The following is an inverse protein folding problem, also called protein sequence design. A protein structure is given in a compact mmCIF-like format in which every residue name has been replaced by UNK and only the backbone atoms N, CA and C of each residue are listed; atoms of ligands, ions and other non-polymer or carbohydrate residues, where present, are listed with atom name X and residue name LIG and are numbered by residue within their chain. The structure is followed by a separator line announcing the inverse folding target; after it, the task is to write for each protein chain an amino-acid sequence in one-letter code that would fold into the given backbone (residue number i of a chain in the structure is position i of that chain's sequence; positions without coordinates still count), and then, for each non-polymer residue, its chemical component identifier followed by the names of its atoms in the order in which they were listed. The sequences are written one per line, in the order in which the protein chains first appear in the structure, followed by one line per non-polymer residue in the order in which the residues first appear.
data_IF_358388895501
#
_entry.id   IF_358388895501
#
_cell.length_a   1.000
_cell.length_b   1.000
_cell.length_c   1.000
_cell.angle_alpha   90.00
_cell.angle_beta   90.00
_cell.angle_gamma   90.00
#
_symmetry.space_group_name_H-M   'P 1'
#
loop_
_entity.id
_entity.type
_entity.pdbx_description
1 polymer ?
#
# COMPACT_ATOMS: atom_id res chain seq x y z
N UNK A 1 -52.21 20.00 -24.34
CA UNK A 1 -51.54 19.63 -23.11
C UNK A 1 -50.44 19.41 -23.52
N UNK A 2 -49.57 19.94 -22.52
CA UNK A 2 -47.94 20.14 -22.64
C UNK A 2 -47.48 18.26 -21.76
N UNK A 3 -47.42 17.43 -22.09
CA UNK A 3 -46.40 16.55 -21.87
C UNK A 3 -45.32 17.21 -21.14
N UNK A 4 -45.10 17.26 -20.23
CA UNK A 4 -43.77 17.47 -19.36
C UNK A 4 -42.74 15.98 -19.50
N UNK A 5 -42.21 16.01 -20.54
CA UNK A 5 -41.29 14.68 -20.06
C UNK A 5 -40.31 14.79 -19.15
N UNK A 6 -40.10 14.76 -18.10
CA UNK A 6 -39.19 14.53 -17.09
C UNK A 6 -38.11 13.37 -17.70
N UNK A 7 -37.18 14.48 -18.42
CA UNK A 7 -36.41 13.65 -18.45
C UNK A 7 -35.31 13.22 -17.18
N UNK A 8 -35.89 12.23 -16.57
CA UNK A 8 -34.60 12.17 -15.46
C UNK A 8 -33.31 11.90 -16.23
N UNK A 9 -32.66 12.94 -15.94
CA UNK A 9 -31.15 12.79 -15.95
C UNK A 9 -30.67 12.17 -14.78
N UNK A 10 -30.65 10.64 -15.13
CA UNK A 10 -30.14 9.96 -14.11
C UNK A 10 -28.78 10.14 -14.69
N UNK A 11 -28.23 11.21 -13.92
CA UNK A 11 -26.74 11.41 -13.37
C UNK A 11 -26.63 10.13 -13.08
N UNK A 12 -26.06 8.81 -13.92
CA UNK A 12 -25.00 7.77 -13.46
C UNK A 12 -24.08 8.97 -13.68
N UNK A 13 -23.72 9.14 -11.81
CA UNK A 13 -22.38 9.41 -11.70
C UNK A 13 -22.00 8.04 -11.79
N UNK A 14 -21.16 7.67 -12.72
CA UNK A 14 -19.82 7.35 -13.12
C UNK A 14 -19.37 7.68 -11.58
N UNK A 15 -19.50 6.80 -10.42
CA UNK A 15 -18.34 6.94 -9.19
C UNK A 15 -17.31 5.97 -10.40
N UNK A 16 -16.78 6.72 -11.23
CA UNK A 16 -14.91 6.46 -11.10
C UNK A 16 -14.62 6.10 -10.00
N UNK A 17 -14.71 4.63 -9.52
CA UNK A 17 -13.95 4.69 -8.54
C UNK A 17 -13.33 4.26 -9.47
N UNK A 18 -12.04 5.26 -9.34
CA UNK A 18 -10.61 5.00 -10.06
C UNK A 18 -10.10 3.74 -8.67
N UNK A 19 -10.07 2.59 -8.95
CA UNK A 19 -9.27 1.74 -8.08
C UNK A 19 -7.91 2.57 -8.46
N UNK A 20 -7.91 3.59 -7.42
CA UNK A 20 -6.76 3.85 -8.07
C UNK A 20 -5.42 2.76 -7.09
N UNK A 21 -4.61 2.75 -8.62
CA UNK A 21 -3.70 1.85 -8.95
C UNK A 21 -2.74 1.65 -7.45
N UNK A 22 -2.02 0.94 -6.55
CA UNK A 22 -0.92 1.17 -5.80
C UNK A 22 0.02 2.53 -6.33
N UNK A 23 0.25 3.26 -5.95
CA UNK A 23 1.46 4.09 -6.26
C UNK A 23 2.89 3.92 -6.10
N UNK A 24 3.47 3.52 -7.37
CA UNK A 24 4.73 2.85 -7.11
C UNK A 24 6.23 3.81 -7.03
N UNK A 25 6.22 4.16 -5.69
CA UNK A 25 7.52 5.55 -5.82
C UNK A 25 8.69 4.86 -5.35
N UNK A 26 9.74 5.78 -5.95
CA UNK A 26 11.15 5.89 -5.50
C UNK A 26 11.43 6.32 -3.88
N UNK A 27 12.42 5.50 -3.74
CA UNK A 27 12.75 5.48 -2.09
C UNK A 27 12.79 6.85 -1.27
N UNK A 28 13.23 8.03 -2.18
CA UNK A 28 12.88 9.30 -1.45
C UNK A 28 11.78 9.44 -1.74
N UNK A 29 10.56 9.97 -2.27
CA UNK A 29 9.43 10.07 -2.33
C UNK A 29 8.76 9.02 -1.16
N UNK A 30 9.19 7.72 -1.38
CA UNK A 30 8.52 6.88 -0.59
C UNK A 30 8.59 7.28 1.01
N UNK A 31 9.82 7.64 1.88
CA UNK A 31 10.92 8.59 2.79
C UNK A 31 9.60 9.33 3.40
N UNK A 32 9.55 10.68 2.06
CA UNK A 32 8.97 11.58 2.27
C UNK A 32 7.59 11.53 2.46
N UNK A 33 6.71 10.70 1.63
CA UNK A 33 5.05 10.46 2.20
C UNK A 33 4.94 9.76 3.62
N UNK A 34 5.67 8.84 3.89
CA UNK A 34 6.01 8.02 4.72
C UNK A 34 5.67 9.16 6.44
N UNK A 35 6.74 9.83 6.16
CA UNK A 35 7.03 10.72 7.45
C UNK A 35 6.01 11.97 7.05
N UNK A 36 5.09 12.20 5.94
CA UNK A 36 4.42 13.14 5.86
C UNK A 36 2.83 12.25 6.41
N UNK A 37 2.65 11.57 5.99
CA UNK A 37 0.91 10.80 6.13
C UNK A 37 1.10 9.70 7.48
N UNK A 38 1.99 9.61 8.01
CA UNK A 38 2.53 8.60 9.32
C UNK A 38 1.19 7.35 9.42
N UNK A 39 1.30 6.55 8.29
CA UNK A 39 0.37 5.52 7.42
C UNK A 39 1.29 4.05 8.21
N UNK A 40 0.61 2.80 8.05
CA UNK A 40 1.17 1.54 8.24
C UNK A 40 2.83 1.32 7.45
N UNK A 41 3.92 1.02 7.71
CA UNK A 41 4.50 0.56 7.23
C UNK A 41 5.02 -0.61 7.18
N UNK A 42 5.41 -1.53 6.14
CA UNK A 42 4.73 -2.73 6.25
C UNK A 42 5.85 -3.67 5.30
N UNK A 43 6.52 -4.58 6.42
CA UNK A 43 7.83 -5.28 5.31
C UNK A 43 7.25 -6.32 5.34
N UNK A 44 6.71 -6.81 4.27
CA UNK A 44 6.29 -7.94 3.57
C UNK A 44 7.06 -9.34 3.07
N UNK A 45 8.33 -8.76 3.44
CA UNK A 45 9.52 -9.95 3.34
C UNK A 45 9.34 -11.23 4.21
N UNK A 46 9.34 -12.30 4.36
CA UNK A 46 10.21 -13.29 5.28
C UNK A 46 10.38 -12.94 6.87
N UNK A 47 9.84 -13.32 8.00
CA UNK A 47 9.84 -13.54 8.93
C UNK A 47 11.46 -13.40 9.44
N UNK A 48 12.27 -14.56 8.84
CA UNK A 48 13.81 -14.43 8.81
C UNK A 48 14.31 -13.23 8.19
N UNK A 49 13.67 -12.40 7.15
CA UNK A 49 14.57 -11.60 6.65
C UNK A 49 13.86 -10.51 7.81
N UNK A 50 12.93 -10.50 7.84
CA UNK A 50 12.67 -9.12 8.87
C UNK A 50 13.60 -9.72 10.50
N UNK A 51 14.18 -10.03 10.63
CA UNK A 51 14.37 -10.75 12.09
C UNK A 51 16.01 -10.03 11.49
N UNK A 52 16.12 -10.11 10.78
CA UNK A 52 18.19 -10.03 10.38
C UNK A 52 17.73 -8.63 10.24
N UNK A 53 17.24 -7.80 10.38
CA UNK A 53 17.03 -6.44 9.82
C UNK A 53 15.73 -5.73 9.22
N UNK A 54 15.23 -5.12 9.55
CA UNK A 54 14.28 -4.26 9.13
C UNK A 54 13.83 -2.72 9.63
N UNK A 55 13.35 -1.96 8.62
CA UNK A 55 13.01 -0.28 8.58
C UNK A 55 12.47 -0.15 9.71
N UNK A 56 13.06 0.65 11.21
CA UNK A 56 12.63 0.89 12.31
C UNK A 56 10.89 0.93 12.20
N UNK A 57 10.15 0.79 12.89
CA UNK A 57 8.41 0.93 13.00
C UNK A 57 7.51 0.07 11.75
N UNK A 58 8.23 -0.82 10.99
CA UNK A 58 7.66 -1.84 10.18
C UNK A 58 7.28 -2.83 11.11
N UNK A 59 6.06 -2.96 10.40
CA UNK A 59 5.36 -4.11 10.63
C UNK A 59 5.69 -5.72 9.62
N UNK A 60 5.96 -6.69 9.93
CA UNK A 60 5.85 -7.72 9.33
C UNK A 60 4.70 -8.33 8.94
N UNK A 61 4.55 -8.91 7.79
CA UNK A 61 3.43 -9.34 7.28
C UNK A 61 3.75 -10.23 6.12
N UNK A 62 4.53 -11.60 5.93
CA UNK A 62 4.90 -12.35 4.64
C UNK A 62 3.88 -12.60 3.78
N UNK A 63 4.14 -12.12 2.17
CA UNK A 63 3.17 -11.94 1.31
C UNK A 63 3.16 -13.58 0.83
N UNK A 64 3.84 -14.07 1.07
CA UNK A 64 4.13 -15.57 1.14
C UNK A 64 3.15 -16.73 1.35
N UNK A 65 3.20 -15.92 2.72
CA UNK A 65 2.12 -17.07 3.36
C UNK A 65 0.74 -16.98 3.31
N UNK A 66 0.21 -18.24 3.67
CA UNK A 66 -1.77 -18.36 3.51
C UNK A 66 -2.40 -17.48 3.92
N UNK A 67 -1.87 -17.28 5.19
CA UNK A 67 -2.80 -16.01 6.15
C UNK A 67 -2.34 -14.69 5.81
N UNK A 68 -1.42 -14.04 4.83
CA UNK A 68 -1.75 -12.78 4.54
C UNK A 68 -2.14 -12.02 4.36
N UNK A 69 -3.72 -12.49 3.41
CA UNK A 69 -4.51 -11.78 3.33
C UNK A 69 -5.66 -11.61 4.72
N UNK A 70 -5.84 -12.51 5.74
CA UNK A 70 -6.17 -12.58 6.72
C UNK A 70 -5.69 -11.44 7.74
N UNK A 71 -4.59 -11.52 7.72
CA UNK A 71 -3.69 -10.47 8.52
C UNK A 71 -4.16 -8.72 7.99
N UNK A 72 -3.94 -8.72 6.68
CA UNK A 72 -4.17 -7.04 6.22
C UNK A 72 -5.71 -6.76 6.17
N UNK A 73 -6.56 -7.97 6.32
CA UNK A 73 -7.93 -7.24 7.05
C UNK A 73 -8.02 -6.91 8.62
N UNK A 74 -6.98 -7.09 9.31
CA UNK A 74 -6.98 -5.77 10.66
C UNK A 74 -6.62 -4.89 10.44
N UNK A 75 -6.03 -4.47 9.59
CA UNK A 75 -5.26 -2.94 8.97
C UNK A 75 -6.72 -2.31 8.98
N UNK A 76 -6.48 -0.80 9.21
CA UNK A 76 -7.55 -0.03 8.83
C UNK A 76 -7.10 0.15 7.11
N UNK A 77 -8.51 0.34 6.48
CA UNK A 77 -8.14 0.73 4.76
C UNK A 77 -8.05 2.15 4.60
N UNK A 78 -8.65 2.82 5.79
CA UNK A 78 -8.36 4.50 5.38
C UNK A 78 -7.03 4.87 5.95
N UNK A 79 -6.09 4.04 6.21
CA UNK A 79 -5.02 5.01 6.80
C UNK A 79 -4.26 4.07 5.38
N UNK A 80 -3.17 5.05 5.60
CA UNK A 80 -1.81 4.89 3.99
C UNK A 80 -0.99 3.74 4.60
N UNK A 81 -1.20 2.53 3.75
CA UNK A 81 -0.12 1.61 3.45
C UNK A 81 0.89 1.74 3.18
N UNK A 82 2.02 1.79 3.20
CA UNK A 82 3.81 1.46 2.74
C UNK A 82 4.50 0.38 2.83
N UNK A 83 4.29 0.14 1.45
CA UNK A 83 5.22 -1.45 0.95
C UNK A 83 6.51 -1.83 0.91
N UNK A 84 7.37 -2.06 1.54
CA UNK A 84 8.70 -2.89 0.69
C UNK A 84 9.09 -4.08 1.06
N UNK A 85 9.75 -4.42 0.46
CA UNK A 85 10.41 -5.63 0.45
C UNK A 85 12.01 -5.64 0.09
N UNK A 86 12.65 -6.51 -0.80
CA UNK A 86 13.75 -6.92 -1.03
C UNK A 86 14.37 -6.63 -2.00
N UNK A 87 13.37 -6.43 -2.94
CA UNK A 87 14.06 -5.72 -4.64
C UNK A 87 12.75 -5.68 -5.32
N UNK A 88 11.52 -5.39 -4.56
CA UNK A 88 10.42 -4.77 -5.21
C UNK A 88 9.27 -5.80 -5.46
N UNK A 89 9.57 -7.05 -5.88
CA UNK A 89 8.38 -8.16 -7.05
C UNK A 89 7.18 -8.76 -5.72
N UNK A 90 7.40 -8.96 -4.42
CA UNK A 90 6.88 -8.96 -3.27
C UNK A 90 6.20 -8.10 -3.07
N UNK A 91 6.32 -7.30 -2.97
CA UNK A 91 5.59 -5.82 -2.72
C UNK A 91 5.03 -5.16 -3.23
N UNK A 92 5.08 -5.04 -4.88
CA UNK A 92 3.89 -5.29 -5.88
C UNK A 92 2.99 -5.94 -5.47
N UNK A 93 3.14 -7.28 -5.51
CA UNK A 93 2.57 -8.50 -5.31
C UNK A 93 1.15 -7.99 -3.91
N UNK A 94 1.74 -7.74 -3.03
CA UNK A 94 0.93 -7.47 -2.18
C UNK A 94 0.66 -6.09 -2.25
N UNK A 95 0.99 -5.26 -2.83
CA UNK A 95 -0.14 -3.82 -2.79
C UNK A 95 -1.09 -4.65 -4.06
N UNK A 96 -1.25 -5.11 -5.00
CA UNK A 96 -2.22 -6.04 -5.93
C UNK A 96 -3.42 -5.98 -5.24
N UNK A 97 -2.72 -6.82 -4.19
CA UNK A 97 -4.01 -7.26 -3.31
C UNK A 97 -4.07 -6.52 -2.31
N UNK A 98 -4.05 -5.48 -1.88
CA UNK A 98 -4.50 -4.67 -0.45
C UNK A 98 -5.39 -3.63 -1.73
N UNK A 99 -5.01 -3.25 -2.74
CA UNK A 99 -5.77 -2.77 -3.92
C UNK A 99 -7.20 -3.16 -3.87
N UNK A 100 -7.16 -4.88 -3.95
CA UNK A 100 -8.30 -5.39 -4.25
C UNK A 100 -9.27 -5.12 -3.24
N UNK A 101 -8.55 -5.44 -2.11
CA UNK A 101 -9.14 -5.26 -0.32
C UNK A 101 -9.97 -3.91 -0.57
N UNK A 102 -9.80 -2.91 -1.25
CA UNK A 102 -10.53 -1.68 -0.78
C UNK A 102 -9.20 -0.87 -0.45
N UNK A 103 -8.31 -0.99 0.10
CA UNK A 103 -7.47 0.01 0.58
C UNK A 103 -7.31 1.38 -0.30
N UNK A 104 -7.47 2.64 0.72
CA UNK A 104 -7.23 3.75 -0.50
C UNK A 104 -6.15 3.98 -0.71
N UNK A 105 -5.13 4.08 0.13
CA UNK A 105 -3.50 5.04 -0.43
C UNK A 105 -2.88 3.66 0.19
N UNK A 106 -2.17 3.18 -1.01
CA UNK A 106 -1.56 1.91 -0.68
C UNK A 106 0.20 2.51 -1.62
N UNK A 107 1.35 2.69 -0.86
CA UNK A 107 2.31 3.23 -1.73
C UNK A 107 3.28 2.04 -1.84
N UNK A 108 3.84 1.63 -2.74
CA UNK A 108 4.54 0.49 -3.31
C UNK A 108 6.26 1.02 -3.61
N UNK A 109 7.01 0.49 -3.00
CA UNK A 109 8.24 1.27 -2.95
C UNK A 109 8.90 -0.01 -4.19
N UNK A 110 9.26 1.73 -5.22
CA UNK A 110 9.86 1.36 -6.34
C UNK A 110 11.90 0.88 -5.66
N UNK A 111 12.01 0.02 -5.63
CA UNK A 111 13.21 -0.73 -5.03
C UNK A 111 12.53 -1.65 -3.70
N UNK A 112 14.34 -1.81 -2.80
CA UNK A 112 13.84 -2.82 -2.16
C UNK A 112 14.32 -1.91 -0.60
N UNK A 113 14.63 -2.36 0.53
CA UNK A 113 14.77 -2.95 1.74
C UNK A 113 16.23 -1.59 1.87
N UNK A 114 17.19 -2.03 1.30
CA UNK A 114 18.61 -1.36 0.96
C UNK A 114 18.47 -0.09 0.57
N UNK A 115 17.55 0.16 -0.24
CA UNK A 115 17.59 1.87 -0.78
C UNK A 115 16.67 2.55 0.27
N UNK A 116 15.88 1.85 1.17
CA UNK A 116 15.27 2.58 1.93
C UNK A 116 16.60 3.33 3.12
N UNK A 117 17.75 2.74 3.30
CA UNK A 117 18.63 2.56 4.32
C UNK A 117 19.77 3.77 3.81
N UNK A 118 19.70 3.46 2.18
CA UNK A 118 20.79 4.53 1.46
C UNK A 118 20.19 5.86 1.78
N UNK A 119 18.92 6.00 1.62
CA UNK A 119 18.19 7.51 1.88
C UNK A 119 17.97 7.83 2.89
N UNK A 120 18.30 7.02 4.28
CA UNK A 120 18.48 7.57 5.55
C UNK A 120 17.57 7.45 6.81
N UNK A 121 15.99 6.19 6.00
CA UNK A 121 15.47 5.11 7.28
C UNK A 121 16.40 4.23 8.02
N UNK A 122 16.15 4.21 9.17
CA UNK A 122 16.93 4.01 9.93
C UNK A 122 16.59 1.81 9.75
N UNK A 123 17.49 1.39 10.22
CA UNK A 123 17.34 -0.47 10.29
C UNK A 123 17.48 -0.89 11.28
N UNK A 124 16.28 -1.47 12.13
CA UNK A 124 16.50 -2.30 13.52
C UNK A 124 16.59 -3.99 12.88
N UNK A 125 16.72 -4.41 14.66
CA UNK A 125 16.59 -5.49 14.70
C UNK A 125 15.91 -6.35 15.27
#
# INVERSE_FOLDING_TARGET
MKKIIFIFFIVFACLNSFAQSALKVNSIEFKASYYKHKGTLLDVRTAYEYADGHIENARNIDVSLPNFESEIDKLDRDQAVFLYCGVGIRSAKAASILRKKGFKYVYDLDGGYKDLIKVGMRSVK
#
